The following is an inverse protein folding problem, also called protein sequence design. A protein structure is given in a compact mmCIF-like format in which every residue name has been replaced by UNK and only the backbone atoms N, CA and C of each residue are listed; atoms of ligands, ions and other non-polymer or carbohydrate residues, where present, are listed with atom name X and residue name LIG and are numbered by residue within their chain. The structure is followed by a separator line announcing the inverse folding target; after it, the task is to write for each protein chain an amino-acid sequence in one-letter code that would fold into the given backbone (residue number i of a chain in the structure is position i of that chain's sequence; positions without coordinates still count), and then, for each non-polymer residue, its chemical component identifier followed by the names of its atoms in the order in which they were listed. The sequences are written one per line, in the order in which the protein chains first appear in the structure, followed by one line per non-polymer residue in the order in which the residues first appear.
data_IF_166223933328
#
_entry.id   IF_166223933328
#
_cell.length_a   1.000
_cell.length_b   1.000
_cell.length_c   1.000
_cell.angle_alpha   90.00
_cell.angle_beta   90.00
_cell.angle_gamma   90.00
#
_symmetry.space_group_name_H-M   'P 1'
#
loop_
_entity.id
_entity.type
_entity.pdbx_description
1 polymer ?
#
# COMPACT_ATOMS: atom_id res chain seq x y z
N UNK A 1 -7.99 12.36 -9.01
CA UNK A 1 -6.68 12.89 -9.16
C UNK A 1 -5.61 11.76 -9.90
N UNK A 2 -5.14 12.26 -11.09
CA UNK A 2 -4.44 11.53 -11.98
C UNK A 2 -3.70 10.21 -11.24
N UNK A 3 -2.72 10.13 -10.38
CA UNK A 3 -2.22 8.56 -10.00
C UNK A 3 -3.45 7.83 -9.90
N UNK A 4 -4.45 8.05 -9.41
CA UNK A 4 -5.44 7.20 -9.36
C UNK A 4 -5.92 6.61 -10.51
N UNK A 5 -6.25 7.43 -11.70
CA UNK A 5 -6.66 7.41 -13.11
C UNK A 5 -5.80 6.44 -13.33
N UNK A 6 -4.43 7.13 -13.78
CA UNK A 6 -3.59 6.98 -13.83
C UNK A 6 -2.97 4.67 -13.71
N UNK A 7 -3.14 4.45 -12.08
CA UNK A 7 -2.89 2.74 -12.05
C UNK A 7 -4.17 1.95 -12.43
N UNK A 8 -5.39 2.97 -12.38
CA UNK A 8 -6.93 2.25 -12.52
C UNK A 8 -6.53 1.77 -14.42
N UNK A 9 -6.01 2.37 -14.82
CA UNK A 9 -5.79 2.17 -16.56
C UNK A 9 -4.63 1.08 -16.56
N UNK A 10 -3.69 1.43 -15.74
CA UNK A 10 -2.67 0.08 -15.25
C UNK A 10 -3.04 -0.88 -15.66
N UNK A 11 -3.90 -1.45 -14.53
CA UNK A 11 -4.68 -2.42 -13.87
C UNK A 11 -5.43 -3.22 -15.10
N UNK A 12 -6.37 -2.54 -15.77
CA UNK A 12 -7.16 -2.65 -16.94
C UNK A 12 -6.25 -3.20 -18.02
N UNK A 13 -5.13 -2.18 -18.14
CA UNK A 13 -4.08 -2.98 -19.30
C UNK A 13 -3.26 -4.69 -19.10
N UNK A 14 -3.39 -4.38 -17.70
CA UNK A 14 -2.52 -5.80 -16.81
C UNK A 14 -3.77 -7.38 -17.27
N UNK A 15 -5.13 -6.54 -17.55
CA UNK A 15 -6.18 -7.53 -17.56
C UNK A 15 -6.84 -7.54 -16.11
N UNK A 16 -6.43 -6.85 -15.11
CA UNK A 16 -7.53 -6.64 -13.92
C UNK A 16 -8.84 -5.97 -14.42
N UNK A 17 -9.68 -6.76 -13.77
CA UNK A 17 -11.19 -6.38 -13.35
C UNK A 17 -11.10 -5.24 -12.56
N UNK A 18 -11.55 -3.98 -13.12
CA UNK A 18 -11.68 -2.44 -12.18
C UNK A 18 -13.12 -2.24 -13.08
N UNK A 19 -14.35 -2.93 -11.59
CA UNK A 19 -15.36 -2.67 -11.87
C UNK A 19 -16.24 -1.39 -11.42
N UNK A 20 -17.25 -0.94 -11.21
CA UNK A 20 -17.76 0.83 -10.48
C UNK A 20 -17.39 0.83 -9.49
N UNK A 21 -18.02 -0.48 -8.54
CA UNK A 21 -17.85 -0.50 -7.25
C UNK A 21 -16.48 -0.84 -6.61
N UNK A 22 -15.54 -0.99 -7.41
CA UNK A 22 -14.19 -1.18 -7.09
C UNK A 22 -13.60 -0.39 -5.71
N UNK A 23 -14.04 0.75 -5.69
CA UNK A 23 -13.68 1.67 -4.59
C UNK A 23 -15.16 2.48 -3.93
N UNK A 24 -15.05 1.84 -2.33
CA UNK A 24 -16.59 2.69 -1.78
C UNK A 24 -15.85 3.45 -0.54
N UNK A 25 -16.93 4.36 -0.17
CA UNK A 25 -16.59 4.97 0.62
C UNK A 25 -17.65 4.45 1.95
N UNK A 26 -16.99 4.36 3.23
CA UNK A 26 -17.79 3.60 4.52
C UNK A 26 -17.47 4.13 5.81
N UNK A 27 -18.07 4.58 6.73
CA UNK A 27 -17.98 4.19 8.17
C UNK A 27 -17.19 3.20 8.47
N UNK A 28 -15.71 3.21 9.41
CA UNK A 28 -14.95 1.77 9.69
C UNK A 28 -13.85 2.38 10.94
N UNK A 29 -13.01 1.13 10.90
CA UNK A 29 -11.81 1.95 12.44
C UNK A 29 -10.88 2.00 11.88
N UNK A 30 -10.12 1.93 10.48
CA UNK A 30 -9.30 2.51 9.83
C UNK A 30 -9.80 3.69 9.15
N UNK A 31 -7.92 4.14 8.27
CA UNK A 31 -8.38 4.96 7.08
C UNK A 31 -9.40 4.20 5.86
N UNK A 32 -8.91 2.99 5.64
CA UNK A 32 -9.03 2.46 4.69
C UNK A 32 -8.76 0.76 4.41
N UNK A 33 -9.01 0.02 3.78
CA UNK A 33 -8.18 -1.51 3.34
C UNK A 33 -8.25 -1.60 1.59
N UNK A 34 -7.78 -2.73 1.48
CA UNK A 34 -8.32 -3.37 0.29
C UNK A 34 -8.18 -4.82 0.59
N UNK A 35 -9.42 -5.97 0.60
CA UNK A 35 -9.84 -7.05 0.67
C UNK A 35 -9.91 -7.91 -1.30
N UNK A 36 -9.69 -8.69 -1.25
CA UNK A 36 -9.07 -9.35 -2.37
C UNK A 36 -10.90 -10.25 -3.06
N UNK A 37 -11.36 -9.16 -3.99
CA UNK A 37 -12.28 -9.69 -4.72
C UNK A 37 -13.45 -8.72 -4.23
N UNK A 38 -13.47 -8.10 -2.80
CA UNK A 38 -14.42 -7.26 -1.98
C UNK A 38 -13.60 -5.76 -2.83
N UNK A 39 -12.73 -5.86 -3.03
CA UNK A 39 -12.09 -4.22 -3.43
C UNK A 39 -11.71 -3.18 -2.50
N UNK A 40 -11.46 -2.33 -2.57
CA UNK A 40 -11.17 -0.37 -2.00
C UNK A 40 -12.13 -0.26 -0.91
N UNK A 41 -12.02 -0.38 0.02
CA UNK A 41 -12.97 0.22 1.37
C UNK A 41 -12.05 1.82 1.71
N UNK A 42 -12.99 3.05 1.78
CA UNK A 42 -12.08 4.44 2.26
C UNK A 42 -12.92 4.37 3.59
N UNK A 43 -12.68 4.90 4.54
CA UNK A 43 -13.41 5.22 5.75
C UNK A 43 -13.56 6.25 6.05
N UNK A 44 -14.19 7.15 5.38
CA UNK A 44 -14.67 8.85 5.32
C UNK A 44 -14.91 9.32 6.66
N UNK A 45 -15.12 8.84 7.98
CA UNK A 45 -14.92 9.34 8.88
C UNK A 45 -13.85 9.19 9.55
N UNK A 46 -12.28 8.99 8.83
CA UNK A 46 -11.13 8.83 9.11
C UNK A 46 -9.83 10.24 8.71
N UNK A 47 -11.08 10.52 7.55
CA UNK A 47 -10.64 11.62 6.29
C UNK A 47 -10.54 13.14 6.76
N UNK A 48 -9.76 13.73 6.76
CA UNK A 48 -9.90 14.92 7.03
C UNK A 48 -9.55 15.88 5.83
N UNK A 49 -8.66 15.38 5.03
CA UNK A 49 -8.24 16.36 3.88
C UNK A 49 -8.23 15.08 2.74
N UNK A 50 -8.57 16.42 1.61
CA UNK A 50 -8.71 15.36 0.44
C UNK A 50 -7.58 14.84 -0.24
N UNK A 51 -6.33 15.20 0.41
CA UNK A 51 -5.22 14.35 0.04
C UNK A 51 -4.79 13.20 0.69
N UNK A 52 -5.50 13.19 2.12
CA UNK A 52 -5.35 11.30 2.71
C UNK A 52 -6.26 10.55 1.84
N UNK A 53 -7.49 10.99 1.59
CA UNK A 53 -8.48 10.31 0.48
C UNK A 53 -7.64 9.96 -1.05
N UNK A 54 -6.70 10.69 -1.52
CA UNK A 54 -6.18 10.31 -2.86
C UNK A 54 -4.88 9.05 -2.30
N UNK A 55 -4.34 9.28 -0.77
CA UNK A 55 -3.11 8.40 -0.78
C UNK A 55 -3.32 7.11 -0.24
N UNK A 56 -4.56 7.12 0.38
CA UNK A 56 -5.39 5.82 0.77
C UNK A 56 -5.68 5.18 -0.52
N UNK A 57 -6.77 5.48 -1.09
CA UNK A 57 -6.90 4.87 -2.66
C UNK A 57 -6.13 4.83 -3.41
N UNK A 58 -4.53 4.93 -3.63
CA UNK A 58 -3.05 4.91 -4.70
C UNK A 58 -2.67 3.76 -3.56
N UNK A 59 -2.83 3.95 -2.04
CA UNK A 59 -2.02 2.62 -1.28
C UNK A 59 -3.00 1.00 -2.16
N UNK A 60 -4.09 1.49 -1.97
CA UNK A 60 -4.79 0.28 -1.66
C UNK A 60 -5.06 -0.33 -3.33
N UNK A 61 -4.98 0.78 -4.43
CA UNK A 61 -4.59 0.41 -5.42
C UNK A 61 -3.44 -0.31 -6.35
N UNK A 62 -2.59 -0.07 -5.52
CA UNK A 62 -0.88 -0.93 -4.99
C UNK A 62 -1.45 -2.46 -4.86
N UNK A 63 -1.83 -2.34 -3.77
CA UNK A 63 -2.40 -4.00 -3.22
C UNK A 63 -3.20 -4.69 -4.24
N UNK A 64 -4.08 -3.91 -4.75
CA UNK A 64 -5.27 -4.20 -5.92
C UNK A 64 -4.24 -4.77 -7.23
N UNK A 65 -3.21 -4.02 -7.60
CA UNK A 65 -3.15 -4.28 -8.59
C UNK A 65 -1.77 -5.61 -8.41
N UNK A 66 -1.17 -5.54 -7.05
CA UNK A 66 -0.40 -6.70 -6.91
C UNK A 66 -1.20 -8.05 -6.93
N UNK A 67 -2.50 -8.00 -6.26
CA UNK A 67 -3.79 -9.56 -6.01
C UNK A 67 -3.52 -9.67 -7.62
N UNK A 68 -3.94 -8.73 -8.69
CA UNK A 68 -4.34 -8.88 -9.82
C UNK A 68 -2.79 -9.84 -10.95
N UNK A 69 -1.88 -9.06 -10.69
CA UNK A 69 -0.97 -9.78 -11.33
C UNK A 69 0.14 -10.55 -10.42
N UNK A 70 0.11 -11.22 -9.06
CA UNK A 70 0.39 -12.02 -8.38
C UNK A 70 -0.43 -13.33 -8.84
N UNK A 71 -0.07 -14.01 -9.72
CA UNK A 71 -0.63 -15.53 -9.90
C UNK A 71 -1.30 -16.27 -8.70
N UNK A 72 -0.54 -15.54 -7.49
CA UNK A 72 -0.60 -17.00 -6.37
C UNK A 72 -0.26 -15.30 -4.95
N UNK A 73 -0.79 -14.89 -5.24
CA UNK A 73 -1.04 -13.64 -4.12
C UNK A 73 -1.55 -14.57 -2.56
N UNK A 74 -1.31 -14.25 -1.54
CA UNK A 74 -1.77 -15.33 -0.13
C UNK A 74 -1.43 -13.78 1.11
N UNK A 75 -2.95 -13.54 1.19
CA UNK A 75 -2.73 -12.58 2.08
C UNK A 75 -2.10 -13.18 3.49
N UNK A 76 -2.57 -14.46 3.70
CA UNK A 76 -2.33 -14.87 4.62
C UNK A 76 -0.62 -15.28 5.03
N UNK A 77 -0.02 -15.38 3.43
CA UNK A 77 1.40 -15.24 3.76
C UNK A 77 2.09 -14.12 3.99
N UNK A 78 3.41 -14.04 4.80
CA UNK A 78 3.66 -12.79 5.61
C UNK A 78 4.32 -12.29 4.63
N UNK A 79 4.97 -13.14 3.96
CA UNK A 79 6.27 -12.50 2.72
C UNK A 79 5.44 -11.62 1.51
N UNK A 80 4.14 -12.16 1.05
CA UNK A 80 3.52 -11.72 0.12
C UNK A 80 2.76 -10.52 0.39
N UNK A 81 2.54 -10.28 1.81
CA UNK A 81 1.63 -9.23 2.72
C UNK A 81 2.85 -8.24 2.94
N UNK A 82 3.72 -8.57 3.59
CA UNK A 82 5.10 -7.72 3.39
C UNK A 82 5.94 -7.26 2.26
N UNK A 83 5.59 -7.71 0.96
CA UNK A 83 6.09 -7.56 -0.35
C UNK A 83 5.07 -6.13 -0.67
N UNK A 84 3.93 -6.42 -0.44
CA UNK A 84 2.61 -5.47 -1.11
C UNK A 84 2.40 -4.31 -0.50
N UNK A 85 2.70 -4.14 1.10
CA UNK A 85 2.89 -3.30 2.19
C UNK A 85 4.41 -2.10 1.61
N UNK A 86 5.52 -2.87 1.41
CA UNK A 86 6.12 -2.22 0.78
C UNK A 86 6.40 -1.22 -0.60
N UNK A 87 5.77 -2.03 -1.45
CA UNK A 87 5.60 -1.44 -2.86
C UNK A 87 4.37 -0.46 -2.34
N UNK A 88 3.08 -0.40 -1.62
CA UNK A 88 2.32 0.25 -1.31
C UNK A 88 2.52 1.82 -0.65
N UNK A 89 3.23 1.62 0.21
CA UNK A 89 3.75 2.25 1.43
C UNK A 89 5.24 3.27 0.60
N UNK A 90 6.08 2.47 -0.16
CA UNK A 90 7.22 3.03 -1.26
C UNK A 90 6.31 4.07 -2.82
N UNK A 91 5.26 3.19 -3.52
CA UNK A 91 4.50 4.13 -4.33
C UNK A 91 3.32 5.19 -4.31
N UNK A 92 2.79 4.69 -2.93
CA UNK A 92 1.68 6.06 -2.84
C UNK A 92 1.98 7.37 -2.49
N UNK A 93 2.98 7.49 -1.95
CA UNK A 93 3.23 8.94 -1.24
C UNK A 93 2.84 9.00 0.02
N UNK A 94 3.04 7.78 1.07
CA UNK A 94 2.51 7.74 2.32
C UNK A 94 4.21 8.02 2.96
N UNK A 95 5.01 7.87 2.65
CA UNK A 95 6.98 8.49 3.34
C UNK A 95 6.92 9.36 2.66
N UNK A 96 6.57 10.35 1.88
CA UNK A 96 6.89 11.86 1.34
C UNK A 96 6.92 12.11 2.55
N UNK A 97 8.27 13.13 2.53
CA UNK A 97 9.23 13.79 3.64
C UNK A 97 8.45 14.94 4.39
N UNK A 98 7.94 15.56 3.54
CA UNK A 98 7.17 16.77 4.19
C UNK A 98 6.29 16.33 4.86
N UNK A 99 5.61 14.95 4.91
CA UNK A 99 4.13 14.13 5.83
C UNK A 99 4.67 13.62 7.12
N UNK A 100 6.19 12.82 6.78
CA UNK A 100 6.99 12.74 8.09
C UNK A 100 7.27 13.71 8.67
N UNK A 101 7.73 14.34 8.49
CA UNK A 101 8.59 15.46 9.08
C UNK A 101 7.17 16.48 9.82
N UNK A 102 6.14 17.05 9.47
CA UNK A 102 4.91 16.97 9.71
C UNK A 102 4.22 16.18 11.57
N UNK A 103 4.73 14.81 10.98
CA UNK A 103 4.72 13.99 11.77
C UNK A 103 5.83 13.75 12.55
N UNK A 104 7.15 14.51 13.13
CA UNK A 104 8.07 15.01 14.09
C UNK A 104 9.04 13.59 13.30
N UNK A 105 9.36 13.25 12.70
CA UNK A 105 10.11 12.84 11.93
C UNK A 105 11.51 13.37 11.07
N UNK A 106 12.44 13.69 11.98
CA UNK A 106 13.48 14.59 11.53
C UNK A 106 14.70 14.14 10.37
N UNK A 107 14.50 13.04 10.42
CA UNK A 107 15.60 12.26 9.32
C UNK A 107 15.43 12.55 8.02
N UNK A 108 16.98 13.22 7.61
CA UNK A 108 16.56 13.24 5.97
C UNK A 108 17.35 12.27 5.23
N UNK A 109 17.87 11.75 5.72
CA UNK A 109 19.05 11.40 5.01
C UNK A 109 18.80 9.48 4.75
N UNK A 110 18.18 8.93 3.81
CA UNK A 110 17.83 7.56 4.23
C UNK A 110 15.88 7.93 4.91
N UNK A 111 15.46 8.37 4.35
CA UNK A 111 14.18 8.43 5.61
C UNK A 111 13.20 7.99 4.84
N UNK A 112 12.94 7.88 3.32
CA UNK A 112 11.91 7.29 2.86
C UNK A 112 12.06 5.53 3.10
N UNK A 113 13.25 4.98 2.85
CA UNK A 113 13.48 3.83 3.53
C UNK A 113 12.83 2.87 4.67
N UNK A 114 12.92 3.81 6.00
CA UNK A 114 12.77 3.73 7.32
C UNK A 114 11.72 3.61 7.47
N UNK A 115 11.04 5.31 6.89
CA UNK A 115 9.37 5.36 6.73
C UNK A 115 8.56 3.92 6.07
N UNK A 116 8.89 3.43 4.95
CA UNK A 116 8.62 2.41 4.92
C UNK A 116 8.60 0.93 5.16
N UNK A 117 10.06 0.96 5.71
CA UNK A 117 10.12 -0.60 6.83
C UNK A 117 9.36 -0.11 8.08
N UNK A 118 9.41 0.87 8.65
CA UNK A 118 8.33 1.02 9.59
C UNK A 118 7.15 0.70 9.55
N UNK A 119 6.28 1.55 8.91
CA UNK A 119 4.86 1.64 8.11
C UNK A 119 4.63 0.01 7.22
N UNK A 120 5.37 -0.66 7.03
CA UNK A 120 5.11 -2.15 6.07
C UNK A 120 4.91 -3.16 7.25
N UNK A 121 6.22 -2.79 8.79
CA UNK A 121 6.24 -3.68 9.60
C UNK A 121 4.61 -3.63 10.29
N UNK A 122 4.53 -2.27 10.49
CA UNK A 122 3.05 -1.97 11.64
C UNK A 122 1.88 -2.72 10.93
N UNK A 123 1.65 -2.74 9.71
CA UNK A 123 0.51 -3.28 8.95
C UNK A 123 0.55 -5.11 8.72
N UNK A 124 1.90 -5.52 8.69
CA UNK A 124 2.06 -7.15 8.84
C UNK A 124 2.22 -7.31 9.97
N UNK A 125 2.28 -6.85 11.18
CA UNK A 125 2.08 -6.98 12.08
C UNK A 125 0.43 -7.08 12.56
N UNK A 126 -0.23 -6.45 12.55
CA UNK A 126 -2.09 -6.34 12.01
C UNK A 126 -2.62 -7.55 11.69
N UNK A 127 -1.73 -8.30 11.10
CA UNK A 127 -2.02 -9.57 10.28
C UNK A 127 -2.42 -10.80 10.90
N UNK A 128 -3.37 -11.43 11.52
CA UNK A 128 -3.77 -12.47 12.57
C UNK A 128 -2.53 -13.79 11.64
N UNK A 129 -2.35 -13.46 10.57
CA UNK A 129 -1.20 -15.04 10.41
C UNK A 129 -0.22 -14.57 10.71
N UNK A 130 0.23 -13.59 11.28
CA UNK A 130 1.79 -12.68 10.87
C UNK A 130 2.49 -12.43 12.23
N UNK A 131 3.16 -13.25 12.90
CA UNK A 131 3.61 -13.18 14.14
C UNK A 131 4.33 -11.76 14.30
N UNK A 132 5.18 -11.11 15.52
CA UNK A 132 5.61 -10.33 15.17
C UNK A 132 7.17 -10.09 14.70
N UNK A 133 7.74 -11.76 14.63
CA UNK A 133 8.84 -12.27 14.33
C UNK A 133 8.62 -12.42 13.18
N UNK A 134 7.79 -13.35 12.52
CA UNK A 134 7.68 -13.50 11.24
C UNK A 134 7.09 -12.18 10.46
N UNK A 135 6.62 -11.41 10.87
CA UNK A 135 6.40 -10.17 10.11
C UNK A 135 7.85 -9.13 10.25
N UNK A 136 8.79 -9.61 11.01
CA UNK A 136 10.17 -8.60 10.75
C UNK A 136 11.30 -9.80 10.02
N UNK A 137 10.94 -10.94 10.04
CA UNK A 137 11.88 -11.87 8.76
C UNK A 137 11.43 -11.83 7.41
N UNK A 138 9.93 -11.77 7.17
CA UNK A 138 9.23 -11.47 5.95
C UNK A 138 9.69 -10.24 5.27
N UNK A 139 9.69 -9.09 6.10
CA UNK A 139 9.90 -7.18 5.40
C UNK A 139 11.76 -7.78 4.82
N UNK A 140 12.50 -8.19 5.80
CA UNK A 140 13.58 -8.37 5.67
C UNK A 140 14.05 -9.21 4.27
N UNK A 141 13.29 -9.99 4.59
CA UNK A 141 13.85 -11.39 3.08
C UNK A 141 13.09 -11.05 1.89
N UNK A 142 12.03 -10.13 1.78
CA UNK A 142 11.31 -9.67 0.60
C UNK A 142 12.02 -8.22 0.39
N UNK A 143 12.54 -7.77 1.36
CA UNK A 143 13.40 -6.13 1.07
C UNK A 143 13.38 -5.78 -0.40
N UNK A 144 14.70 -6.38 -0.80
CA UNK A 144 15.11 -5.86 -2.10
C UNK A 144 14.60 -6.06 -3.21
N UNK A 145 14.12 -6.82 -3.27
CA UNK A 145 13.10 -7.28 -4.39
C UNK A 145 11.58 -6.20 -4.63
N UNK A 146 11.01 -6.27 -3.71
CA UNK A 146 9.83 -5.38 -3.27
C UNK A 146 9.47 -3.70 -3.68
N UNK A 147 11.16 -3.34 -2.61
CA UNK A 147 11.18 -1.91 -2.84
C UNK A 147 11.60 -2.21 -3.91
N UNK A 148 12.33 -2.33 -4.60
CA UNK A 148 13.03 -2.20 -5.81
C UNK A 148 11.90 -1.93 -7.12
N UNK A 149 10.44 -2.81 -6.78
CA UNK A 149 9.93 -2.93 -7.84
C UNK A 149 8.91 -1.68 -7.60
N UNK A 150 8.73 -0.93 -8.98
CA UNK A 150 8.84 0.19 -9.16
C UNK A 150 7.14 -0.05 -9.95
N UNK A 151 6.52 -0.86 -10.27
CA UNK A 151 5.28 -1.43 -11.39
C UNK A 151 4.55 -1.07 -10.40
N UNK A 152 3.29 -0.47 -11.09
CA UNK A 152 3.57 -0.22 -12.91
C UNK A 152 3.99 1.47 -13.00
N UNK A 153 4.58 2.01 -12.24
CA UNK A 153 4.85 3.40 -12.75
C UNK A 153 6.49 2.59 -13.04
N UNK A 154 6.74 3.91 -14.03
CA UNK A 154 8.25 3.45 -14.22
C UNK A 154 9.15 3.95 -13.29
N UNK A 155 9.32 4.67 -12.61
CA UNK A 155 10.17 4.94 -11.21
C UNK A 155 8.67 4.95 -10.08
N UNK A 156 9.21 5.12 -8.69
CA UNK A 156 8.81 5.90 -7.47
C UNK A 156 8.40 7.10 -7.93
N UNK A 157 6.83 7.55 -7.35
CA UNK A 157 6.33 9.06 -7.56
C UNK A 157 7.17 9.96 -6.78
#
# INVERSE_FOLDING_TARGET
DPTVRFLRERMEKAGCTVWPMLIRAATCASAGGYASREGIEVCCNHMEYPDQITQTITHELIHAYDDCVGKNMDWTNCAHHACSEIRANHLSGNCHYKRELMKGFLKIRGHEPECVKRRSLESVKNNPYCSETAAKDAIEAVWNICYNDTRPFDRAP
#
